data_IF_893517709872
#
_entry.id   IF_893517709872
#
_cell.length_a   1.000
_cell.length_b   1.000
_cell.length_c   1.000
_cell.angle_alpha   90.00
_cell.angle_beta   90.00
_cell.angle_gamma   90.00
#
_symmetry.space_group_name_H-M   'P 1'
#
loop_
_entity.id
_entity.type
_entity.pdbx_description
1 polymer ?
#
# COMPACT_ATOMS: atom_id res chain seq x y z
N UNK A 1 -8.93 31.34 15.91
CA UNK A 1 -8.48 30.94 14.84
C UNK A 1 -7.26 30.23 14.61
N UNK A 2 -6.49 30.99 15.11
CA UNK A 2 -5.03 30.55 15.41
C UNK A 2 -4.95 29.76 16.17
N UNK A 3 -5.55 28.50 17.09
CA UNK A 3 -5.20 27.67 16.99
C UNK A 3 -5.40 26.28 15.48
N UNK A 4 -5.85 26.77 14.91
CA UNK A 4 -6.43 25.97 13.99
C UNK A 4 -5.20 25.81 12.62
N UNK A 5 -4.20 27.20 12.79
CA UNK A 5 -3.04 27.63 11.73
C UNK A 5 -1.69 27.05 12.25
N UNK A 6 -1.98 27.35 13.57
CA UNK A 6 -0.22 26.72 14.28
C UNK A 6 0.21 25.67 13.62
N UNK A 7 -0.54 24.17 13.30
CA UNK A 7 0.35 23.34 13.11
C UNK A 7 1.01 23.89 11.33
N UNK A 8 0.28 24.84 10.89
CA UNK A 8 1.28 25.21 9.45
C UNK A 8 2.19 26.35 9.96
N UNK A 9 2.41 27.11 10.95
CA UNK A 9 3.28 27.29 11.25
C UNK A 9 4.84 26.49 11.78
N UNK A 10 4.41 25.82 11.78
CA UNK A 10 5.77 24.44 11.80
C UNK A 10 5.97 23.93 10.68
N UNK A 11 7.00 24.63 10.12
CA UNK A 11 7.75 23.98 9.07
C UNK A 11 7.45 21.92 8.63
N UNK A 12 8.38 21.42 10.01
CA UNK A 12 8.42 20.17 9.98
C UNK A 12 6.88 19.11 9.69
N UNK A 13 5.88 20.35 10.81
CA UNK A 13 4.22 19.51 10.25
C UNK A 13 3.62 19.80 9.14
N UNK A 14 4.08 20.57 8.16
CA UNK A 14 3.61 20.82 6.95
C UNK A 14 4.43 20.19 6.23
N UNK A 15 5.87 19.71 6.22
CA UNK A 15 6.48 18.51 5.36
C UNK A 15 5.94 17.46 5.40
N UNK A 16 5.35 17.08 7.21
CA UNK A 16 4.69 16.19 7.45
C UNK A 16 3.72 15.17 6.76
N UNK A 17 2.95 16.58 6.60
CA UNK A 17 1.41 16.33 6.39
C UNK A 17 1.38 16.27 4.55
N UNK A 18 2.56 16.97 4.21
CA UNK A 18 2.70 16.89 1.87
C UNK A 18 3.06 15.58 1.84
N UNK A 19 4.23 15.18 2.88
CA UNK A 19 5.16 13.83 2.63
C UNK A 19 4.05 12.75 3.09
N UNK A 20 3.15 12.74 3.90
CA UNK A 20 2.57 11.45 4.11
C UNK A 20 1.34 11.93 3.06
N UNK A 21 0.80 12.51 2.58
CA UNK A 21 -0.15 12.67 1.08
C UNK A 21 0.49 12.25 0.10
N UNK A 22 1.71 12.46 -0.29
CA UNK A 22 1.99 11.81 -0.87
C UNK A 22 2.44 10.23 -1.39
N UNK A 23 2.70 10.06 -0.49
CA UNK A 23 3.25 8.41 0.28
C UNK A 23 1.75 7.59 0.33
N UNK A 24 0.97 8.54 0.56
CA UNK A 24 -0.64 7.63 0.87
C UNK A 24 -1.28 7.24 -0.48
N UNK A 25 -0.88 8.92 -1.41
CA UNK A 25 -1.18 8.96 -2.91
C UNK A 25 -0.75 7.75 -3.65
N UNK A 26 0.46 7.51 -3.31
CA UNK A 26 1.21 6.53 -4.07
C UNK A 26 0.89 5.45 -4.05
N UNK A 27 0.85 4.84 -2.51
CA UNK A 27 0.69 3.35 -2.04
C UNK A 27 -0.96 3.20 -2.47
N UNK A 28 -1.35 4.23 -2.52
CA UNK A 28 -2.98 4.00 -2.80
C UNK A 28 -3.03 3.84 -4.19
N UNK A 29 -2.50 4.54 -5.01
CA UNK A 29 -2.54 3.81 -6.40
C UNK A 29 -2.20 2.46 -6.79
N UNK A 30 -1.08 2.11 -5.98
CA UNK A 30 -0.35 0.48 -6.22
C UNK A 30 -2.08 -0.31 -5.54
N UNK A 31 -1.96 0.02 -4.39
CA UNK A 31 -3.15 -0.72 -3.71
C UNK A 31 -4.52 -1.15 -4.81
N UNK A 32 -4.97 -0.41 -5.76
CA UNK A 32 -5.75 -0.09 -7.01
C UNK A 32 -5.21 -1.38 -7.43
N UNK A 33 -4.31 -1.84 -7.93
CA UNK A 33 -3.64 -2.84 -8.99
C UNK A 33 -3.72 -4.12 -8.29
N UNK A 34 -3.05 -4.32 -6.87
CA UNK A 34 -3.03 -5.25 -5.93
C UNK A 34 -4.27 -5.61 -5.59
N UNK A 35 -4.86 -5.10 -5.35
CA UNK A 35 -7.06 -5.60 -5.06
C UNK A 35 -7.23 -6.39 -5.98
N UNK A 36 -7.53 -5.68 -7.39
CA UNK A 36 -8.34 -6.45 -8.26
C UNK A 36 -7.29 -7.72 -9.08
N UNK A 37 -5.68 -8.00 -8.47
CA UNK A 37 -5.29 -9.15 -8.62
C UNK A 37 -5.51 -9.94 -7.58
N UNK A 38 -5.82 -9.36 -6.27
CA UNK A 38 -5.80 -10.28 -4.88
C UNK A 38 -4.65 -9.97 -4.05
N UNK A 39 -3.90 -9.49 -4.60
CA UNK A 39 -2.38 -9.30 -3.75
C UNK A 39 -2.41 -8.78 -3.14
N UNK A 40 -3.44 -8.50 -1.75
CA UNK A 40 -3.44 -7.62 -0.64
C UNK A 40 -2.25 -8.00 -0.17
N UNK A 41 -1.76 -9.34 0.26
CA UNK A 41 -0.78 -9.63 1.42
C UNK A 41 0.61 -9.27 1.12
N UNK A 42 0.88 -8.81 -0.32
CA UNK A 42 2.17 -8.49 -0.92
C UNK A 42 2.96 -6.99 -0.19
N UNK A 43 2.02 -6.37 0.26
CA UNK A 43 2.70 -5.28 0.91
C UNK A 43 3.37 -5.72 2.37
N UNK A 44 2.48 -6.55 2.78
CA UNK A 44 2.93 -6.70 4.44
C UNK A 44 3.91 -7.98 4.25
N UNK A 45 4.10 -8.55 3.45
CA UNK A 45 5.19 -9.64 2.77
C UNK A 45 6.41 -8.53 2.65
N UNK A 46 6.48 -7.62 1.96
CA UNK A 46 7.50 -6.64 1.51
C UNK A 46 8.29 -5.73 2.50
N UNK A 47 7.16 -5.36 3.81
CA UNK A 47 7.82 -4.74 4.73
C UNK A 47 8.79 -5.71 5.66
N UNK A 48 8.20 -6.93 5.92
CA UNK A 48 8.89 -7.54 6.51
C UNK A 48 9.97 -8.22 5.80
N UNK A 49 10.03 -8.41 4.66
CA UNK A 49 11.23 -9.00 3.69
C UNK A 49 12.49 -7.54 3.88
N UNK A 50 12.09 -6.94 4.12
CA UNK A 50 13.12 -5.80 4.58
C UNK A 50 14.38 -5.59 5.45
N UNK A 51 13.48 -5.96 6.50
CA UNK A 51 14.05 -6.54 7.73
C UNK A 51 15.87 -7.26 7.56
N UNK A 52 15.90 -8.30 7.24
CA UNK A 52 17.34 -9.11 6.87
C UNK A 52 17.83 -7.87 6.25
N UNK A 53 17.49 -6.98 5.58
CA UNK A 53 18.38 -6.08 4.55
C UNK A 53 18.57 -5.15 5.46
N UNK A 54 18.06 -4.51 6.16
CA UNK A 54 18.27 -3.38 7.41
C UNK A 54 19.13 -4.00 8.26
N UNK A 55 18.96 -5.39 8.92
CA UNK A 55 20.09 -6.29 10.01
C UNK A 55 21.48 -6.70 9.04
N UNK A 56 21.65 -6.71 7.81
CA UNK A 56 22.50 -6.87 6.92
C UNK A 56 23.07 -5.62 7.48
N UNK A 57 22.71 -4.54 6.62
CA UNK A 57 23.36 -3.15 6.82
C UNK A 57 24.03 -2.47 7.94
N UNK A 58 23.48 -2.99 8.80
CA UNK A 58 23.95 -2.56 10.51
C UNK A 58 25.01 -3.37 10.48
N UNK A 59 25.29 -4.76 9.76
CA UNK A 59 26.50 -4.90 10.35
C UNK A 59 27.98 -4.92 9.70
N UNK A 60 27.09 -4.26 8.03
CA UNK A 60 28.14 -3.69 7.36
C UNK A 60 29.25 -1.82 7.59
N UNK A 61 28.14 -1.54 8.02
CA UNK A 61 28.07 -0.16 9.03
C UNK A 61 27.51 0.24 7.51
N UNK A 62 26.44 0.32 6.94
CA UNK A 62 25.70 0.96 5.58
C UNK A 62 24.63 1.60 6.06
N UNK A 63 24.09 2.72 5.03
CA UNK A 63 22.90 3.21 5.65
C UNK A 63 21.40 2.07 5.37
N UNK A 64 20.55 2.27 6.44
CA UNK A 64 19.62 1.11 6.50
C UNK A 64 18.97 1.39 5.46
N UNK A 65 18.79 2.35 4.94
CA UNK A 65 17.84 2.67 3.58
C UNK A 65 18.32 2.41 2.08
N UNK A 66 19.42 1.93 2.04
CA UNK A 66 20.13 0.98 0.98
C UNK A 66 20.35 -0.63 1.70
N UNK A 67 20.60 -1.42 2.95
CA UNK A 67 19.89 -2.55 2.88
C UNK A 67 18.76 -2.57 3.15
N UNK A 68 17.82 -1.84 3.06
CA UNK A 68 16.17 -1.71 2.97
C UNK A 68 15.63 -2.01 1.32
N UNK A 69 16.09 -0.69 0.52
CA UNK A 69 16.14 -1.11 -0.95
C UNK A 69 16.62 -2.15 -1.41
N UNK A 70 17.51 -2.64 -1.48
CA UNK A 70 18.12 -4.28 -1.62
C UNK A 70 17.56 -5.20 -1.30
N UNK A 71 17.25 -5.68 0.35
CA UNK A 71 16.39 -6.65 0.62
C UNK A 71 14.94 -7.06 -0.10
N UNK A 72 14.65 -5.93 -0.22
CA UNK A 72 13.45 -5.24 -1.16
C UNK A 72 13.35 -5.15 -2.10
N UNK A 73 14.12 -5.09 -2.98
CA UNK A 73 13.85 -4.87 -4.62
C UNK A 73 14.64 -6.46 -4.89
N UNK A 74 15.54 -7.52 -3.87
CA UNK A 74 15.38 -8.84 -4.17
C UNK A 74 14.23 -9.78 -3.44
N UNK A 75 13.21 -9.30 -2.94
CA UNK A 75 12.14 -10.23 -2.22
C UNK A 75 11.29 -10.05 -3.66
N UNK A 76 10.67 -8.66 -4.13
CA UNK A 76 9.74 -8.62 -5.26
C UNK A 76 10.51 -9.37 -6.36
N UNK A 77 11.71 -9.44 -6.56
CA UNK A 77 12.40 -10.11 -7.93
C UNK A 77 12.49 -11.14 -8.11
N UNK A 78 12.25 -11.76 -6.58
CA UNK A 78 12.14 -13.56 -6.38
C UNK A 78 10.79 -14.17 -6.66
N UNK A 79 10.14 -12.82 -5.77
CA UNK A 79 8.30 -13.27 -6.12
C UNK A 79 7.79 -13.27 -6.98
N UNK A 80 8.18 -12.09 -7.75
CA UNK A 80 8.05 -12.44 -9.87
C UNK A 80 9.02 -13.58 -10.06
N UNK A 81 10.07 -13.75 -9.86
CA UNK A 81 10.68 -14.60 -10.44
C UNK A 81 9.95 -16.23 -10.25
N UNK A 82 9.81 -16.59 -9.22
CA UNK A 82 9.27 -17.61 -8.57
C UNK A 82 7.72 -17.60 -9.07
N UNK A 83 6.96 -16.41 -9.20
CA UNK A 83 5.41 -15.92 -9.48
C UNK A 83 5.29 -16.50 -11.46
N UNK A 84 6.16 -16.37 -12.17
CA UNK A 84 6.49 -16.45 -13.56
C UNK A 84 6.68 -18.30 -13.76
N UNK A 85 7.98 -18.79 -13.23
CA UNK A 85 8.06 -19.98 -13.65
C UNK A 85 7.67 -21.26 -12.85
N UNK A 86 7.56 -20.89 -11.51
CA UNK A 86 6.96 -22.48 -10.36
C UNK A 86 5.63 -22.99 -11.15
N UNK A 87 4.36 -22.14 -11.21
CA UNK A 87 3.12 -22.42 -11.29
C UNK A 87 2.38 -22.52 -10.31
N UNK A 88 3.06 -22.12 -9.12
CA UNK A 88 2.81 -22.08 -7.62
C UNK A 88 1.22 -20.66 -7.58
N UNK A 89 0.40 -21.14 -6.69
CA UNK A 89 -0.04 -19.77 -6.01
C UNK A 89 0.23 -18.44 -5.88
N UNK A 90 0.05 -17.04 -6.29
CA UNK A 90 0.55 -16.31 -6.04
C UNK A 90 0.91 -16.03 -4.06
N UNK A 91 -0.22 -16.16 -3.68
CA UNK A 91 -0.25 -16.27 -1.99
C UNK A 91 1.27 -17.09 -1.56
N UNK A 92 1.44 -18.51 -2.03
CA UNK A 92 2.10 -19.09 -1.38
C UNK A 92 3.50 -18.77 -1.88
N UNK A 93 3.65 -17.80 -3.32
CA UNK A 93 5.06 -17.70 -3.10
C UNK A 93 5.29 -16.55 -2.19
N UNK A 94 4.40 -15.47 -1.75
CA UNK A 94 4.20 -14.26 -1.22
C UNK A 94 4.30 -15.07 0.42
N UNK A 95 3.73 -16.59 0.66
CA UNK A 95 3.99 -16.60 2.32
C UNK A 95 5.36 -17.34 2.15
N UNK A 96 5.94 -17.96 1.10
CA UNK A 96 7.35 -18.29 1.25
C UNK A 96 8.63 -17.14 1.57
N UNK A 97 8.45 -16.58 0.12
CA UNK A 97 9.61 -15.42 0.56
C UNK A 97 9.15 -15.01 1.43
N UNK A 98 8.04 -14.21 1.95
CA UNK A 98 7.86 -13.64 2.91
C UNK A 98 8.51 -14.38 4.46
N UNK A 99 8.42 -15.55 5.09
CA UNK A 99 8.99 -16.28 6.15
C UNK A 99 10.05 -16.65 5.69
N UNK A 100 10.66 -16.85 4.73
CA UNK A 100 12.40 -17.22 4.44
C UNK A 100 13.29 -16.09 4.37
N UNK A 101 12.58 -14.62 4.31
CA UNK A 101 13.27 -13.48 4.17
C UNK A 101 13.46 -13.14 5.66
N UNK A 102 11.92 -12.98 6.40
CA UNK A 102 12.01 -12.81 8.20
C UNK A 102 12.66 -13.41 8.81
N UNK A 103 12.84 -14.75 8.42
CA UNK A 103 13.14 -15.88 9.16
C UNK A 103 15.07 -15.38 8.97
N UNK A 104 15.60 -15.46 7.65
CA UNK A 104 16.94 -15.01 7.99
C UNK A 104 17.32 -13.36 8.53
N UNK A 105 16.99 -12.49 8.93
CA UNK A 105 16.44 -11.12 9.62
C UNK A 105 16.52 -11.60 10.66
N UNK A 106 15.93 -12.26 11.77
CA UNK A 106 15.65 -12.24 12.70
C UNK A 106 17.07 -13.33 13.04
N UNK A 107 17.39 -14.06 12.39
CA UNK A 107 18.14 -15.09 12.37
C UNK A 107 20.03 -13.94 12.43
N UNK A 108 19.94 -13.13 11.67
CA UNK A 108 21.19 -12.09 11.57
C UNK A 108 20.74 -11.70 12.76
N UNK A 109 19.78 -10.49 13.72
CA UNK A 109 19.60 -10.32 14.81
C UNK A 109 19.91 -11.07 15.52
N UNK A 110 19.60 -12.30 15.96
CA UNK A 110 19.87 -13.02 17.14
C UNK A 110 21.63 -12.89 17.51
N UNK A 111 22.18 -13.16 16.05
CA UNK A 111 23.39 -13.14 16.34
C UNK A 111 24.32 -12.05 16.60
N UNK A 112 23.39 -10.64 16.20
CA UNK A 112 24.19 -9.38 16.14
C UNK A 112 23.11 -8.58 16.52
N UNK A 113 22.92 -8.55 17.95
CA UNK A 113 21.64 -8.02 18.33
C UNK A 113 22.08 -6.27 18.18
N UNK A 114 21.33 -6.02 17.54
CA UNK A 114 20.94 -4.36 16.92
C UNK A 114 20.73 -3.35 18.14
N UNK A 115 21.31 -2.00 18.08
CA UNK A 115 21.22 -1.32 18.83
C UNK A 115 19.59 -0.29 18.64
N UNK A 116 19.15 -0.57 17.48
CA UNK A 116 17.70 -0.31 17.17
C UNK A 116 17.26 -1.09 17.32
N UNK A 117 15.68 -0.55 18.54
CA UNK A 117 14.36 -0.94 18.41
C UNK A 117 13.83 -1.54 17.37
N UNK A 118 13.64 -2.60 16.66
CA UNK A 118 12.49 -3.31 16.03
C UNK A 118 11.01 -2.37 15.94
N UNK A 119 10.59 -1.87 16.84
CA UNK A 119 9.94 -1.00 17.49
C UNK A 119 10.22 0.32 16.98
N UNK A 120 11.23 0.95 16.72
CA UNK A 120 11.28 2.72 15.97
C UNK A 120 10.97 2.31 14.50
N UNK A 121 11.31 1.17 14.08
CA UNK A 121 11.03 0.87 12.53
C UNK A 121 9.55 0.41 12.13
N UNK A 122 8.94 -0.13 13.01
CA UNK A 122 7.81 -0.80 12.93
C UNK A 122 6.92 0.12 13.02
N UNK A 123 6.95 1.59 14.22
CA UNK A 123 5.77 2.28 14.45
C UNK A 123 6.50 3.58 13.68
N UNK A 124 7.22 3.99 13.11
CA UNK A 124 8.17 4.87 12.26
C UNK A 124 8.52 6.30 13.05
N UNK A 125 9.14 7.59 13.00
CA UNK A 125 9.15 8.31 13.71
C UNK A 125 9.23 9.43 12.59
N UNK A 126 7.60 10.01 12.50
CA UNK A 126 8.26 11.15 11.27
C UNK A 126 8.28 12.19 11.94
N UNK A 127 8.27 12.35 13.15
CA UNK A 127 9.04 13.69 13.63
C UNK A 127 10.66 13.91 14.01
N UNK A 128 11.18 12.69 13.13
CA UNK A 128 12.83 12.46 13.03
C UNK A 128 13.40 12.61 11.60
N UNK A 129 12.03 12.93 10.96
CA UNK A 129 12.21 13.20 9.50
C UNK A 129 13.51 13.70 8.94
N UNK A 130 14.86 13.50 8.46
CA UNK A 130 15.69 14.55 7.88
C UNK A 130 15.37 15.14 6.53
N UNK A 131 15.88 16.62 6.23
CA UNK A 131 15.73 17.17 5.10
C UNK A 131 16.24 16.10 4.01
N UNK A 132 17.12 15.39 4.32
CA UNK A 132 17.52 15.13 2.90
C UNK A 132 16.59 13.65 2.89
N UNK A 133 16.32 12.48 3.92
CA UNK A 133 14.95 11.64 3.60
C UNK A 133 13.96 12.25 3.19
N UNK A 134 13.33 13.18 3.71
CA UNK A 134 12.19 13.89 2.58
C UNK A 134 12.51 14.21 0.97
N UNK A 135 13.57 14.62 0.59
CA UNK A 135 13.86 15.04 -0.68
C UNK A 135 13.73 13.88 -1.41
N UNK A 136 14.86 12.70 -0.66
CA UNK A 136 14.69 11.22 -1.36
C UNK A 136 13.34 10.64 -1.90
N UNK A 137 12.42 10.37 -0.32
CA UNK A 137 11.34 10.28 -0.97
C UNK A 137 10.03 10.81 -1.69
N UNK A 138 10.05 12.55 -1.66
CA UNK A 138 9.77 13.49 -2.52
C UNK A 138 10.32 13.06 -4.01
N UNK A 139 11.49 12.51 -4.13
CA UNK A 139 11.96 12.00 -5.44
C UNK A 139 11.37 10.86 -5.82
N UNK A 140 11.66 9.27 -4.92
CA UNK A 140 11.03 8.69 -5.50
C UNK A 140 9.20 8.14 -5.48
N UNK A 141 8.53 9.08 -4.58
CA UNK A 141 7.30 8.86 -4.54
C UNK A 141 6.67 9.64 -6.09
N UNK A 142 7.25 10.95 -6.40
CA UNK A 142 6.94 11.93 -7.62
C UNK A 142 7.22 10.72 -9.10
N UNK A 143 8.19 10.48 -8.67
CA UNK A 143 8.86 9.09 -9.81
C UNK A 143 8.15 8.43 -10.18
N UNK A 144 7.44 7.76 -9.38
CA UNK A 144 6.93 6.54 -8.69
C UNK A 144 5.36 6.57 -9.36
N UNK A 145 4.52 7.95 -9.09
CA UNK A 145 3.56 8.31 -9.52
C UNK A 145 3.29 8.84 -11.09
N UNK A 146 4.80 9.52 -11.70
CA UNK A 146 4.90 9.77 -13.28
C UNK A 146 4.77 8.45 -13.99
N UNK A 147 5.58 7.75 -13.04
CA UNK A 147 5.42 5.98 -14.01
C UNK A 147 4.18 5.58 -14.24
N UNK A 148 3.72 5.57 -12.35
CA UNK A 148 1.87 4.79 -12.59
C UNK A 148 1.07 5.63 -13.37
N UNK A 149 1.61 6.84 -13.46
CA UNK A 149 0.18 7.69 -14.58
C UNK A 149 0.36 7.07 -16.05
N UNK A 150 2.02 7.63 -16.46
CA UNK A 150 2.17 7.45 -17.80
C UNK A 150 2.06 6.12 -18.35
N UNK A 151 2.22 4.60 -17.61
CA UNK A 151 1.57 3.40 -17.73
C UNK A 151 0.57 2.96 -17.39
N UNK A 152 0.06 3.35 -16.83
CA UNK A 152 -1.43 3.39 -16.19
C UNK A 152 -2.48 2.29 -16.95
N UNK A 153 -2.47 2.52 -18.38
CA UNK A 153 -3.44 1.75 -19.59
C UNK A 153 -2.48 0.47 -19.77
N UNK A 154 -1.08 0.40 -20.08
CA UNK A 154 -0.33 -0.69 -20.15
C UNK A 154 -0.46 -1.44 -19.11
N UNK A 155 -0.11 -1.22 -17.79
CA UNK A 155 -0.45 -1.95 -16.41
C UNK A 155 -1.61 -2.54 -16.40
N UNK A 156 -2.65 -2.06 -16.83
CA UNK A 156 -4.10 -2.24 -16.70
C UNK A 156 -4.18 -3.41 -17.76
N UNK A 157 -4.25 -3.11 -19.30
CA UNK A 157 -4.55 -4.24 -20.04
C UNK A 157 -2.82 -5.46 -19.25
N UNK A 158 -2.39 -5.22 -19.27
CA UNK A 158 -1.40 -6.62 -18.35
C UNK A 158 -1.80 -7.21 -17.30
N UNK A 159 -2.42 -6.59 -16.58
CA UNK A 159 -2.89 -6.93 -15.02
C UNK A 159 -4.66 -8.10 -15.88
N UNK A 160 -5.08 -7.53 -17.06
CA UNK A 160 -6.59 -8.10 -16.99
C UNK A 160 -6.05 -9.02 -18.38
N UNK A 161 -5.50 -9.21 -18.95
CA UNK A 161 -5.24 -10.09 -19.80
C UNK A 161 -4.08 -9.86 -20.49
N UNK A 162 -2.96 -10.80 -20.49
CA UNK A 162 -1.66 -11.38 -20.16
C UNK A 162 -1.15 -11.61 -21.82
N UNK A 163 -2.13 -12.31 -22.47
CA UNK A 163 -2.17 -12.88 -23.91
C UNK A 163 -2.77 -11.84 -24.84
N UNK A 164 -3.27 -10.73 -24.54
CA UNK A 164 -4.04 -9.56 -24.83
C UNK A 164 -3.00 -8.98 -25.07
N UNK A 165 -2.47 -8.79 -24.02
CA UNK A 165 -1.16 -7.21 -23.69
C UNK A 165 0.32 -7.81 -24.93
N UNK A 166 0.91 -9.01 -24.94
CA UNK A 166 1.36 -9.86 -25.85
C UNK A 166 0.83 -9.11 -27.42
N UNK A 167 -0.30 -9.57 -27.88
CA UNK A 167 -0.58 -9.45 -29.07
C UNK A 167 -0.71 -7.71 -29.15
N UNK A 168 -0.87 -7.03 -28.53
CA UNK A 168 -0.46 -5.78 -28.81
C UNK A 168 0.86 -5.08 -29.22
N UNK A 169 2.15 -6.22 -28.42
CA UNK A 169 3.20 -6.20 -28.62
C UNK A 169 3.88 -5.51 -27.18
N UNK A 170 2.93 -5.38 -25.89
CA UNK A 170 3.46 -5.27 -24.59
C UNK A 170 4.53 -6.39 -24.26
N UNK A 171 5.48 -5.87 -22.94
CA UNK A 171 5.72 -7.24 -22.74
C UNK A 171 5.61 -7.11 -20.86
N UNK A 172 4.71 -8.45 -21.17
CA UNK A 172 4.31 -8.62 -19.54
C UNK A 172 5.29 -8.19 -18.34
N UNK A 173 5.81 -9.28 -18.51
CA UNK A 173 7.11 -9.66 -17.63
C UNK A 173 8.02 -8.16 -16.97
N UNK A 174 8.08 -7.24 -18.10
CA UNK A 174 8.65 -6.18 -17.78
C UNK A 174 8.06 -5.18 -17.20
N UNK A 175 6.67 -4.50 -17.58
CA UNK A 175 5.67 -4.37 -16.76
C UNK A 175 5.62 -4.62 -15.61
N UNK A 176 5.10 -5.74 -15.07
CA UNK A 176 5.18 -6.72 -14.01
C UNK A 176 6.28 -5.98 -12.99
N UNK A 177 7.52 -6.37 -13.78
CA UNK A 177 8.74 -5.81 -13.06
C UNK A 177 9.01 -4.64 -12.53
N UNK A 178 8.30 -3.53 -13.42
CA UNK A 178 8.49 -2.13 -13.54
C UNK A 178 7.38 -2.10 -12.04
N UNK A 179 6.30 -2.42 -12.20
CA UNK A 179 5.21 -2.48 -11.20
C UNK A 179 5.66 -2.91 -9.50
N UNK A 180 6.34 -4.40 -9.51
CA UNK A 180 7.03 -4.86 -8.12
C UNK A 180 8.23 -3.87 -8.07
N UNK A 181 8.88 -3.54 -8.92
CA UNK A 181 10.21 -2.33 -8.49
C UNK A 181 9.56 -0.98 -7.35
N UNK A 182 8.68 -0.26 -8.28
CA UNK A 182 7.97 0.86 -7.84
C UNK A 182 7.18 0.41 -6.74
N UNK A 183 6.50 -0.51 -6.59
CA UNK A 183 5.66 -0.89 -5.00
C UNK A 183 7.06 -1.25 -4.03
N UNK A 184 8.25 -1.64 -4.72
CA UNK A 184 9.43 -1.95 -3.35
C UNK A 184 9.62 -1.28 -3.18
N UNK A 185 10.06 0.27 -3.96
CA UNK A 185 10.86 1.28 -3.52
C UNK A 185 9.77 2.23 -2.71
N UNK A 186 8.39 2.11 -3.18
CA UNK A 186 7.65 3.14 -2.59
C UNK A 186 7.10 2.56 -1.13
N UNK A 187 7.49 1.06 -0.89
CA UNK A 187 6.90 0.72 0.51
C UNK A 187 8.40 0.73 1.24
N UNK A 188 9.11 0.76 0.73
CA UNK A 188 10.98 0.62 1.66
C UNK A 188 10.62 2.38 1.63
N UNK A 189 10.24 3.53 1.16
CA UNK A 189 10.31 4.62 1.52
C UNK A 189 9.46 5.89 2.41
N UNK A 190 8.10 4.64 2.04
CA UNK A 190 6.90 4.55 3.33
C UNK A 190 7.32 3.93 4.38
N UNK A 191 7.98 2.95 4.88
CA UNK A 191 8.59 2.20 5.82
C UNK A 191 9.54 3.29 6.79
N UNK A 192 10.39 3.74 6.34
CA UNK A 192 11.64 4.85 6.70
C UNK A 192 10.60 6.36 7.37
N UNK A 193 9.74 6.56 6.94
CA UNK A 193 8.80 8.01 7.18
C UNK A 193 8.13 7.45 8.38
N UNK A 194 7.07 6.62 7.86
CA UNK A 194 5.91 6.67 8.17
C UNK A 194 5.82 5.43 8.98
N UNK A 195 6.14 4.42 8.96
CA UNK A 195 6.20 3.16 9.55
C UNK A 195 6.02 2.03 8.94
N UNK A 196 5.91 0.43 9.11
CA UNK A 196 6.10 -0.34 8.31
C UNK A 196 4.49 -0.91 8.51
N UNK A 197 3.58 -0.88 9.92
CA UNK A 197 2.43 -1.16 9.99
C UNK A 197 1.18 -0.10 9.45
N UNK A 198 1.59 1.57 9.28
CA UNK A 198 0.76 2.29 8.38
C UNK A 198 1.11 2.00 6.97
N UNK A 199 1.85 2.05 6.52
CA UNK A 199 2.34 1.54 5.07
C UNK A 199 1.46 0.37 4.69
N UNK A 200 1.50 -0.85 5.37
CA UNK A 200 0.26 -2.38 4.99
C UNK A 200 -1.24 -1.55 4.75
N UNK A 201 -1.00 -0.68 6.16
CA UNK A 201 -2.62 -0.03 5.85
C UNK A 201 -2.91 0.77 4.39
N UNK A 202 -2.02 1.58 4.18
CA UNK A 202 -2.38 2.63 3.26
C UNK A 202 -1.95 1.70 1.54
N UNK A 203 -1.89 0.17 1.78
CA UNK A 203 -1.42 -0.36 0.79
C UNK A 203 -2.47 -1.52 0.36
N UNK A 204 -3.79 -1.35 1.66
CA UNK A 204 -4.21 -2.57 1.61
C UNK A 204 -6.12 -1.89 1.72
N UNK A 205 -6.27 -0.65 2.41
CA UNK A 205 -7.54 -0.30 2.89
C UNK A 205 -8.11 0.73 1.78
N UNK A 206 -7.20 1.62 0.97
CA UNK A 206 -7.61 2.25 0.17
C UNK A 206 -8.36 1.92 -0.93
N UNK A 207 -7.77 0.72 -1.28
CA UNK A 207 -7.65 0.15 -2.31
C UNK A 207 -9.27 -0.54 -2.32
N UNK A 208 -9.15 -1.74 -1.16
CA UNK A 208 -10.28 -2.10 -0.52
C UNK A 208 -11.61 -1.36 -0.33
N UNK A 209 -11.71 -0.17 -0.11
CA UNK A 209 -12.45 0.95 0.16
C UNK A 209 -12.99 1.45 -1.15
N UNK A 210 -11.82 1.95 -1.98
CA UNK A 210 -12.58 2.04 -3.42
C UNK A 210 -13.01 1.16 -4.73
N UNK A 211 -12.93 -0.28 -4.33
CA UNK A 211 -13.53 -1.21 -4.80
C UNK A 211 -14.76 -1.62 -4.33
N UNK A 212 -15.19 -0.99 -3.11
CA UNK A 212 -16.82 -1.17 -2.33
C UNK A 212 -17.58 0.00 -3.34
N UNK A 213 -17.35 0.94 -3.26
CA UNK A 213 -17.64 1.93 -3.68
C UNK A 213 -17.46 2.31 -5.18
N UNK A 214 -17.01 1.50 -6.89
CA UNK A 214 -16.96 1.61 -7.72
C UNK A 214 -16.39 0.24 -8.40
N UNK A 215 -17.23 0.61 -9.58
CA UNK A 215 -17.38 -0.88 -10.71
C UNK A 215 -15.70 -0.65 -11.97
N UNK A 216 -15.57 0.73 -12.02
CA UNK A 216 -14.98 1.27 -13.04
C UNK A 216 -13.68 1.14 -12.29
N UNK A 217 -12.24 0.88 -13.37
CA UNK A 217 -10.62 0.65 -12.91
C UNK A 217 -10.50 2.48 -12.74
N UNK A 218 -10.64 3.30 -14.26
CA UNK A 218 -10.27 4.39 -13.64
C UNK A 218 -10.75 5.48 -12.68
N UNK A 219 -11.93 5.21 -12.41
CA UNK A 219 -12.32 5.84 -10.78
C UNK A 219 -12.19 5.26 -9.78
N UNK A 220 -11.52 3.70 -9.65
CA UNK A 220 -11.18 2.90 -8.14
C UNK A 220 -9.81 3.47 -8.08
N UNK A 221 -8.73 3.96 -9.25
CA UNK A 221 -7.82 4.33 -8.99
C UNK A 221 -7.95 6.06 -8.06
N UNK A 222 -8.91 6.53 -9.07
CA UNK A 222 -8.71 7.94 -8.23
C UNK A 222 -9.55 7.96 -6.92
N UNK A 223 -10.56 7.44 -6.77
CA UNK A 223 -11.04 7.54 -5.66
C UNK A 223 -10.42 6.38 -4.76
N UNK A 224 -9.34 5.65 -4.97
CA UNK A 224 -8.47 5.06 -4.08
C UNK A 224 -7.27 5.85 -3.38
N UNK A 225 -6.71 6.83 -4.64
CA UNK A 225 -5.40 8.10 -4.58
C UNK A 225 -6.29 9.04 -3.70
N UNK A 226 -7.55 9.50 -3.75
CA UNK A 226 -8.36 10.15 -3.24
C UNK A 226 -8.22 9.82 -2.05
N UNK A 227 -8.74 8.94 -1.29
CA UNK A 227 -8.92 8.12 0.06
C UNK A 227 -7.58 8.15 0.38
N UNK A 228 -6.29 7.61 -0.46
CA UNK A 228 -5.38 7.52 0.33
C UNK A 228 -4.46 8.80 0.95
N UNK A 229 -4.68 9.79 0.00
CA UNK A 229 -3.97 10.90 0.27
C UNK A 229 -4.65 11.66 0.97
N UNK A 230 -5.87 11.86 1.22
CA UNK A 230 -6.95 12.58 1.99
C UNK A 230 -6.91 12.03 3.37
N UNK A 231 -6.81 10.77 3.49
CA UNK A 231 -6.88 10.27 5.00
C UNK A 231 -5.24 10.42 5.24
N UNK A 232 -4.23 10.37 4.87
CA UNK A 232 -2.97 10.50 5.23
C UNK A 232 -2.97 12.49 5.93
N UNK A 233 -3.44 13.03 5.08
CA UNK A 233 -3.27 14.32 5.02
C UNK A 233 -3.85 15.24 6.64
N UNK A 234 -5.13 14.38 6.55
CA UNK A 234 -6.08 14.67 7.72
C UNK A 234 -5.79 13.75 9.19
N UNK A 235 -4.91 12.55 8.76
CA UNK A 235 -4.86 12.08 9.71
C UNK A 235 -3.05 12.64 10.80
N UNK A 236 -2.77 12.80 9.54
CA UNK A 236 -1.43 13.59 10.16
C UNK A 236 -1.40 15.56 10.78
N UNK A 237 -2.89 15.92 10.30
CA UNK A 237 -3.01 17.07 10.73
C UNK A 237 -3.58 16.54 12.02
N UNK A 238 -4.73 15.72 12.33
CA UNK A 238 -4.97 15.31 13.61
C UNK A 238 -4.21 14.88 14.04
N UNK A 239 -3.15 14.15 14.02
CA UNK A 239 -2.14 13.22 14.71
C UNK A 239 -1.62 14.52 16.16
N UNK A 240 -1.09 15.98 15.34
CA UNK A 240 -0.49 16.85 16.31
C UNK A 240 -1.68 17.14 17.29
N UNK A 241 -3.34 17.16 16.92
CA UNK A 241 -4.14 17.54 18.21
C UNK A 241 -3.93 16.48 19.18
N UNK A 242 -3.75 15.36 19.06
CA UNK A 242 -3.86 14.15 19.74
C UNK A 242 -2.81 13.65 20.59
N UNK A 243 -1.92 14.55 20.34
CA UNK A 243 -0.07 14.06 20.69
C UNK A 243 -0.26 12.46 20.60
N UNK A 244 -0.82 11.75 19.67
CA UNK A 244 -0.97 10.29 19.55
C UNK A 244 -0.28 9.58 18.09
N UNK A 245 0.07 8.44 18.17
CA UNK A 245 1.13 7.91 17.26
C UNK A 245 0.47 8.05 15.95
N UNK A 246 0.88 8.96 14.82
CA UNK A 246 0.97 9.33 13.24
C UNK A 246 -0.01 8.03 13.00
N UNK A 247 0.94 7.13 12.60
CA UNK A 247 0.36 5.60 11.92
C UNK A 247 -0.47 5.04 12.39
N UNK A 248 -0.79 5.11 13.93
CA UNK A 248 -2.32 4.60 14.63
C UNK A 248 -3.25 5.45 14.23
N UNK A 249 -3.51 6.82 14.40
CA UNK A 249 -4.19 7.67 13.98
C UNK A 249 -4.91 7.82 12.51
N UNK A 250 -3.93 7.31 11.66
CA UNK A 250 -4.35 7.33 10.22
C UNK A 250 -4.85 5.83 9.93
N UNK A 251 -4.94 4.86 10.33
CA UNK A 251 -4.80 3.84 10.31
C UNK A 251 -6.19 3.93 10.52
N UNK A 252 -6.80 4.07 11.66
CA UNK A 252 -8.07 4.39 12.56
C UNK A 252 -8.75 4.63 11.61
N UNK A 253 -8.63 6.41 11.20
CA UNK A 253 -9.57 6.99 10.37
C UNK A 253 -9.42 6.29 9.28
N UNK A 254 -8.57 5.34 8.00
CA UNK A 254 -8.63 4.71 7.40
C UNK A 254 -9.96 4.02 7.41
N UNK A 255 -9.63 2.64 8.69
CA UNK A 255 -10.79 1.74 9.18
C UNK A 255 -11.92 2.30 9.47
N UNK A 256 -12.25 3.30 9.63
CA UNK A 256 -13.64 4.36 10.14
C UNK A 256 -14.32 4.46 8.77
N UNK A 257 -13.31 4.83 7.37
CA UNK A 257 -13.82 5.30 6.33
C UNK A 257 -14.41 4.07 5.55
N UNK A 258 -13.48 2.89 5.71
CA UNK A 258 -13.60 1.65 5.33
C UNK A 258 -14.93 1.20 5.92
N UNK A 259 -15.15 1.17 7.27
CA UNK A 259 -16.08 0.52 7.72
C UNK A 259 -17.49 1.74 7.00
N UNK A 260 -17.74 2.98 7.40
CA UNK A 260 -18.52 4.09 6.82
C UNK A 260 -19.08 3.21 5.22
N UNK A 261 -17.77 3.02 4.22
CA UNK A 261 -18.13 2.76 3.02
C UNK A 261 -18.70 1.58 3.14
N UNK A 262 -18.43 0.44 3.80
CA UNK A 262 -19.17 -0.61 3.76
C UNK A 262 -20.75 -0.98 4.34
N UNK A 263 -21.22 0.16 5.26
CA UNK A 263 -22.51 0.38 5.75
C UNK A 263 -23.36 1.00 4.37
N UNK A 264 -22.28 1.79 4.05
CA UNK A 264 -23.39 2.89 2.94
C UNK A 264 -23.10 2.61 1.51
N UNK A 265 -22.19 1.43 0.97
CA UNK A 265 -21.53 1.34 -0.21
C UNK A 265 -22.87 0.91 -1.30
N UNK A 266 -23.33 1.41 -2.26
CA UNK A 266 -24.22 0.86 -3.40
C UNK A 266 -24.26 -0.08 -4.26
N UNK A 267 -23.41 -0.99 -3.70
CA UNK A 267 -23.51 -2.39 -4.73
C UNK A 267 -23.10 -3.16 -3.79
N UNK A 268 -22.12 -3.24 -2.85
CA UNK A 268 -21.25 -4.17 -2.17
C UNK A 268 -21.86 -4.13 -0.58
N UNK A 269 -22.47 -2.96 -0.71
CA UNK A 269 -22.40 -2.89 1.23
C UNK A 269 -24.28 -3.51 1.82
N UNK A 270 -24.22 -3.68 3.07
CA UNK A 270 -24.94 -4.37 3.61
C UNK A 270 -26.80 -3.89 3.36
N UNK A 271 -26.68 -2.83 3.29
CA UNK A 271 -27.55 -2.31 3.34
C UNK A 271 -28.39 -2.29 1.30
N UNK A 272 -27.57 -2.58 0.68
CA UNK A 272 -27.84 -2.29 -1.23
C UNK A 272 -27.98 -4.24 -1.18
N UNK A 273 -27.05 -4.63 -0.63
CA UNK A 273 -27.85 -6.40 -0.81
C UNK A 273 -29.20 -6.81 0.09
N UNK A 274 -29.46 -5.66 1.27
CA UNK A 274 -30.42 -5.90 1.83
C UNK A 274 -31.87 -5.68 1.20
N UNK A 275 -31.83 -4.30 0.49
CA UNK A 275 -32.71 -3.79 -0.73
C UNK A 275 -32.74 -4.74 -1.82
N UNK A 276 -31.55 -5.68 -2.42
CA UNK A 276 -32.14 -6.23 -3.55
C UNK A 276 -32.94 -7.49 -2.79
N UNK A 277 -32.45 -7.92 -1.71
CA UNK A 277 -32.87 -9.24 -1.40
C UNK A 277 -34.56 -8.71 -0.63
N UNK A 278 -34.59 -7.86 -0.71
CA UNK A 278 -36.17 -6.94 -0.08
C UNK A 278 -36.82 -6.51 -1.61
N UNK A 279 -36.29 -6.25 -2.83
CA UNK A 279 -36.78 -6.53 -3.84
C UNK A 279 -37.07 -7.66 -4.57
N UNK A 280 -36.08 -8.73 -4.42
CA UNK A 280 -36.17 -10.57 -4.94
C UNK A 280 -37.25 -11.06 -3.79
N UNK A 281 -37.69 -10.60 -3.09
CA UNK A 281 -39.11 -10.78 -1.79
C UNK A 281 -40.03 -10.17 -2.42
N UNK A 282 -40.37 -9.10 -2.83
CA UNK A 282 -41.25 -8.72 -3.72
C UNK A 282 -41.97 -8.94 -4.73
N UNK A 283 -40.82 -9.62 -5.34
CA UNK A 283 -41.19 -10.24 -6.73
C UNK A 283 -41.32 -12.07 -6.58
N UNK A 284 -42.26 -12.04 -5.81
CA UNK A 284 -42.55 -13.45 -5.97
C UNK A 284 -42.57 -14.12 -7.46
N UNK A 285 -42.67 -15.60 -7.44
CA UNK A 285 -42.90 -15.99 -8.53
C UNK A 285 -44.41 -16.31 -9.02
N UNK A 286 -44.69 -14.74 -9.89
CA UNK A 286 -46.27 -15.05 -10.23
C UNK A 286 -46.48 -16.07 -11.50
N UNK A 287 -46.75 -17.02 -10.92
CA UNK A 287 -47.65 -18.03 -11.98
C UNK A 287 -47.21 -18.45 -13.05
N UNK A 288 -46.20 -19.81 -13.02
CA UNK A 288 -45.94 -20.90 -14.08
C UNK A 288 -46.72 -21.99 -13.38
N UNK A 289 -48.17 -22.06 -12.79
CA UNK A 289 -48.83 -22.96 -12.75
C UNK A 289 -49.59 -23.41 -13.96
N UNK A 290 -49.38 -24.82 -14.36
CA UNK A 290 -50.08 -26.18 -15.60
C UNK A 290 -50.97 -25.16 -15.66
N UNK A 291 -51.16 -25.00 -17.31
CA UNK A 291 -51.95 -25.98 -18.39
C UNK A 291 -51.66 -25.77 -19.51
#
# INVERSE_FOLDING_TARGET
MDLLLEPFSYSYMTNAMWVSALVGGVCAFLSAYLMLKGWSLIGDALSHSVVPGVAGAYILGLPFSLGAFLAGGLAAGAMLFLSERSGLKVDVIIGLIFTSFFGLGLFIVSINPMSISIQTITMGNILAITPEDTLQLAIIGFVSLAVLLSKWKDLMVTFFDENHARTIGLRPGLLKAVFFVLLSASVVAAMQTVGAFLVIAMVVTPGATAYLLCDRFPRLIMLSVAIGALTSFFGAYISYFLDGATGGIIVCLQTAIFLIAFLLAPKHGLLAARRMAARALREGPESGGVT
#
